data_IF_926217633576
#
_entry.id   IF_926217633576
#
_cell.length_a   1.000
_cell.length_b   1.000
_cell.length_c   1.000
_cell.angle_alpha   90.00
_cell.angle_beta   90.00
_cell.angle_gamma   90.00
#
_symmetry.space_group_name_H-M   'P 1'
#
loop_
_entity.id
_entity.type
_entity.pdbx_description
1 polymer ?
#
# COMPACT_ATOMS: atom_id res chain seq x y z
N UNK A 1 -66.27 4.70 -48.55
CA UNK A 1 -65.22 5.04 -48.56
C UNK A 1 -63.87 4.07 -47.54
N UNK A 2 -62.92 3.40 -48.48
CA UNK A 2 -62.16 2.09 -48.23
C UNK A 2 -61.28 2.71 -46.98
N UNK A 3 -60.82 2.17 -45.51
CA UNK A 3 -60.20 2.26 -45.11
C UNK A 3 -58.87 1.83 -44.89
N UNK A 4 -57.57 2.51 -45.09
CA UNK A 4 -56.43 1.83 -45.06
C UNK A 4 -56.40 1.85 -44.03
N UNK A 5 -55.76 0.11 -43.31
CA UNK A 5 -54.89 -0.16 -42.19
C UNK A 5 -53.42 -0.23 -42.56
N UNK A 6 -52.64 0.43 -41.60
CA UNK A 6 -51.14 0.83 -41.80
C UNK A 6 -51.03 -0.27 -40.74
N UNK A 7 -50.12 -1.17 -41.64
CA UNK A 7 -49.45 -2.00 -40.73
C UNK A 7 -47.86 -1.71 -40.53
N UNK A 8 -48.03 -1.44 -38.74
CA UNK A 8 -46.73 -0.87 -38.19
C UNK A 8 -45.68 -1.78 -38.31
N UNK A 9 -44.37 -1.86 -38.63
CA UNK A 9 -43.38 -3.01 -38.76
C UNK A 9 -42.75 -2.54 -37.59
N UNK A 10 -42.69 -3.50 -36.11
CA UNK A 10 -41.85 -3.35 -35.06
C UNK A 10 -40.77 -3.78 -35.61
N UNK A 11 -39.26 -2.94 -35.04
CA UNK A 11 -38.02 -3.17 -35.18
C UNK A 11 -37.80 -3.49 -33.76
N UNK A 12 -37.53 -4.74 -34.79
CA UNK A 12 -36.49 -5.50 -32.81
C UNK A 12 -35.49 -5.24 -32.68
N UNK A 13 -35.06 -4.25 -31.58
CA UNK A 13 -33.38 -4.01 -31.61
C UNK A 13 -33.05 -5.58 -31.42
N UNK A 14 -31.55 -5.18 -32.34
CA UNK A 14 -30.66 -6.05 -32.60
C UNK A 14 -29.41 -6.12 -31.37
N UNK A 15 -29.64 -7.17 -30.51
CA UNK A 15 -28.88 -7.37 -29.15
C UNK A 15 -26.98 -7.78 -29.57
N UNK A 16 -26.69 -6.64 -30.63
CA UNK A 16 -25.61 -6.66 -31.10
C UNK A 16 -24.43 -7.60 -29.40
N UNK A 17 -24.20 -8.81 -29.08
CA UNK A 17 -23.40 -9.15 -28.29
C UNK A 17 -22.08 -8.44 -28.60
N UNK A 18 -21.69 -8.06 -27.14
CA UNK A 18 -20.01 -7.46 -26.90
C UNK A 18 -19.32 -8.57 -27.08
N UNK A 19 -18.56 -8.68 -27.77
CA UNK A 19 -17.13 -9.41 -28.15
C UNK A 19 -17.09 -9.87 -26.63
N UNK A 20 -16.11 -10.53 -25.95
CA UNK A 20 -15.57 -11.41 -25.05
C UNK A 20 -14.54 -10.17 -24.94
N UNK A 21 -14.00 -10.00 -23.69
CA UNK A 21 -12.64 -9.03 -23.49
C UNK A 21 -11.66 -10.04 -24.20
N UNK A 22 -10.96 -9.96 -24.37
CA UNK A 22 -9.35 -10.58 -24.99
C UNK A 22 -8.97 -11.25 -23.76
N UNK A 23 -8.15 -12.48 -23.53
CA UNK A 23 -7.95 -12.62 -22.75
C UNK A 23 -6.64 -12.12 -22.19
N UNK A 24 -6.36 -11.76 -21.01
CA UNK A 24 -4.89 -11.59 -20.60
C UNK A 24 -3.89 -12.55 -21.20
N UNK A 25 -2.66 -11.99 -21.45
CA UNK A 25 -1.03 -12.82 -21.81
C UNK A 25 -1.04 -13.31 -20.07
N UNK A 26 -0.88 -15.10 -20.67
CA UNK A 26 -0.05 -15.50 -19.49
C UNK A 26 1.10 -16.43 -20.04
N UNK A 27 2.22 -16.81 -19.15
CA UNK A 27 3.12 -17.66 -19.33
C UNK A 27 3.93 -18.21 -18.26
N UNK A 28 4.64 -19.55 -18.54
CA UNK A 28 5.17 -19.33 -17.06
C UNK A 28 6.44 -18.94 -17.01
N UNK A 29 6.80 -18.50 -16.18
CA UNK A 29 8.63 -17.54 -16.15
C UNK A 29 9.54 -19.08 -16.26
N UNK A 30 10.53 -18.55 -16.95
CA UNK A 30 11.50 -19.54 -17.36
C UNK A 30 12.57 -20.00 -16.40
N UNK A 31 12.83 -19.06 -15.02
CA UNK A 31 13.63 -18.89 -14.02
C UNK A 31 13.11 -19.22 -13.20
N UNK A 32 11.69 -18.90 -13.16
CA UNK A 32 10.96 -19.92 -11.58
C UNK A 32 9.80 -20.63 -11.85
N UNK A 33 9.84 -20.84 -12.73
CA UNK A 33 8.59 -22.00 -13.35
C UNK A 33 7.21 -21.45 -12.60
N UNK A 34 6.89 -20.55 -12.29
CA UNK A 34 5.19 -20.10 -11.97
C UNK A 34 4.71 -19.31 -12.95
N UNK A 35 3.28 -19.36 -12.74
CA UNK A 35 2.71 -18.84 -13.92
C UNK A 35 2.66 -17.44 -13.55
N UNK A 36 2.72 -16.51 -14.84
CA UNK A 36 2.51 -15.29 -14.67
C UNK A 36 1.51 -14.92 -15.28
N UNK A 37 0.71 -13.78 -15.00
CA UNK A 37 -0.44 -12.91 -16.10
C UNK A 37 -0.03 -11.31 -15.84
N UNK A 38 -0.31 -10.67 -17.22
CA UNK A 38 0.08 -9.35 -17.48
C UNK A 38 -1.51 -9.29 -17.38
N UNK A 39 -2.20 -8.61 -15.67
CA UNK A 39 -3.33 -8.08 -15.92
C UNK A 39 -3.80 -6.71 -16.56
N UNK A 40 -2.81 -5.67 -16.97
CA UNK A 40 -3.17 -4.63 -17.36
C UNK A 40 -1.83 -3.84 -18.15
N UNK A 41 -1.62 -3.83 -19.20
CA UNK A 41 -0.47 -2.52 -19.72
C UNK A 41 -0.79 -1.30 -20.59
N UNK A 42 -1.79 -0.84 -19.98
CA UNK A 42 -2.29 0.49 -20.43
C UNK A 42 -0.99 1.11 -20.05
N UNK A 43 -0.72 2.47 -21.10
CA UNK A 43 0.07 3.53 -20.25
C UNK A 43 -0.85 4.07 -19.02
N UNK A 44 0.35 4.41 -18.23
CA UNK A 44 -0.58 5.12 -16.45
C UNK A 44 -0.88 4.08 -16.21
N UNK A 45 -1.20 2.78 -15.99
CA UNK A 45 -1.64 2.17 -15.10
C UNK A 45 -0.99 2.84 -13.60
N UNK A 46 -1.65 2.22 -12.20
CA UNK A 46 -1.27 2.19 -11.23
C UNK A 46 -2.34 0.91 -10.44
N UNK A 47 -1.35 0.26 -9.87
CA UNK A 47 -1.62 -0.82 -8.55
C UNK A 47 -1.30 0.14 -7.59
N UNK A 48 -1.94 -0.18 -6.44
CA UNK A 48 -2.45 0.21 -5.33
C UNK A 48 -1.33 0.31 -4.06
N UNK A 49 -0.63 1.03 -3.49
CA UNK A 49 0.27 0.98 -2.09
C UNK A 49 0.07 -0.07 -1.85
N UNK A 50 1.10 -0.74 -0.92
CA UNK A 50 1.62 -2.21 -0.78
C UNK A 50 0.32 -2.35 0.54
N UNK A 51 -0.16 -0.94 1.14
CA UNK A 51 -0.63 -0.80 2.58
C UNK A 51 -2.25 -0.44 2.18
N UNK A 52 -2.56 -0.70 0.81
CA UNK A 52 -3.87 0.30 0.38
C UNK A 52 -4.29 -1.27 -0.07
N UNK A 53 -5.56 -1.87 0.76
CA UNK A 53 -6.27 -2.78 -0.31
C UNK A 53 -6.87 -2.92 -1.48
N UNK A 54 -6.51 -3.57 -2.37
CA UNK A 54 -7.07 -3.45 -3.49
C UNK A 54 -8.29 -4.40 -3.77
N UNK A 55 -8.56 -5.10 -2.70
CA UNK A 55 -9.42 -6.36 -3.45
C UNK A 55 -10.39 -5.78 -2.50
N UNK A 56 -12.36 -6.06 -3.25
CA UNK A 56 -13.39 -6.43 -2.45
C UNK A 56 -13.16 -7.72 -1.76
N UNK A 57 -14.41 -7.57 -0.93
CA UNK A 57 -14.17 -8.58 0.46
C UNK A 57 -14.94 -10.44 0.18
N UNK A 58 -15.30 -10.21 -0.85
CA UNK A 58 -15.62 -11.61 -1.29
C UNK A 58 -14.14 -12.01 -2.22
N UNK A 59 -13.02 -11.28 -2.49
CA UNK A 59 -11.96 -11.66 -3.31
C UNK A 59 -12.09 -11.54 -4.79
N UNK A 60 -12.99 -11.17 -4.77
CA UNK A 60 -13.59 -11.55 -6.38
C UNK A 60 -13.15 -10.61 -7.03
N UNK A 61 -12.60 -9.38 -7.08
CA UNK A 61 -12.71 -8.13 -7.82
C UNK A 61 -11.68 -7.64 -7.20
N UNK A 62 -10.20 -6.94 -8.00
CA UNK A 62 -9.07 -6.31 -7.59
C UNK A 62 -9.76 -4.32 -8.10
N UNK A 63 -9.32 -3.70 -7.42
CA UNK A 63 -9.41 -2.30 -7.88
C UNK A 63 -7.81 -2.11 -8.36
N UNK A 64 -7.98 -0.85 -9.68
CA UNK A 64 -6.66 -0.25 -9.88
C UNK A 64 -6.92 1.07 -10.78
N UNK A 65 -5.94 1.67 -10.95
CA UNK A 65 -6.54 2.77 -11.61
C UNK A 65 -5.69 3.04 -13.28
N UNK A 66 -6.36 3.85 -14.09
CA UNK A 66 -5.83 3.82 -15.44
C UNK A 66 -6.04 4.90 -15.47
N UNK A 67 -5.47 6.28 -16.17
CA UNK A 67 -5.84 7.82 -16.71
C UNK A 67 -7.70 7.79 -17.25
N UNK A 68 -8.15 6.57 -17.69
CA UNK A 68 -9.34 6.53 -17.74
C UNK A 68 -10.29 6.05 -16.73
N UNK A 69 -10.22 5.76 -15.64
CA UNK A 69 -10.36 6.41 -14.35
C UNK A 69 -10.34 4.77 -13.50
N UNK A 70 -11.73 4.48 -12.65
CA UNK A 70 -11.06 3.12 -11.92
C UNK A 70 -11.39 2.05 -12.51
N UNK A 71 -10.54 0.89 -12.58
CA UNK A 71 -10.98 -0.73 -13.42
C UNK A 71 -11.02 -1.65 -12.16
N UNK A 72 -11.69 -2.54 -12.30
CA UNK A 72 -11.63 -3.64 -11.70
C UNK A 72 -10.80 -4.93 -12.98
N UNK A 73 -10.36 -5.99 -11.98
CA UNK A 73 -10.01 -6.93 -12.16
C UNK A 73 -10.75 -8.29 -11.66
N UNK A 74 -11.34 -9.30 -12.45
CA UNK A 74 -11.71 -10.63 -11.88
C UNK A 74 -10.40 -11.23 -11.33
N UNK A 75 -10.48 -11.56 -10.27
CA UNK A 75 -9.36 -12.23 -10.01
C UNK A 75 -9.38 -13.75 -10.48
N UNK A 76 -10.68 -14.17 -10.53
CA UNK A 76 -10.26 -16.00 -11.53
C UNK A 76 -9.96 -15.93 -13.06
N UNK A 77 -9.93 -15.23 -13.43
CA UNK A 77 -9.26 -14.81 -15.37
C UNK A 77 -8.64 -13.93 -15.10
N UNK A 78 -8.63 -12.75 -14.94
CA UNK A 78 -7.52 -11.80 -14.71
C UNK A 78 -8.38 -10.69 -15.71
N UNK A 79 -9.68 -10.74 -16.12
CA UNK A 79 -10.54 -9.81 -17.47
C UNK A 79 -10.38 -8.62 -16.49
N UNK A 80 -10.39 -7.54 -17.33
CA UNK A 80 -10.55 -6.38 -16.62
C UNK A 80 -11.92 -5.25 -17.21
N UNK A 81 -12.35 -4.62 -16.84
CA UNK A 81 -13.20 -3.59 -17.42
C UNK A 81 -13.30 -2.46 -16.44
N UNK A 82 -13.80 -1.16 -17.10
CA UNK A 82 -14.22 0.09 -16.76
C UNK A 82 -15.20 0.27 -15.79
N UNK A 83 -14.95 0.84 -14.61
CA UNK A 83 -16.31 0.91 -13.21
C UNK A 83 -16.57 2.11 -13.64
N UNK A 84 -15.59 3.16 -13.29
CA UNK A 84 -15.77 4.75 -13.29
C UNK A 84 -14.85 5.31 -14.23
N UNK A 85 -15.63 6.46 -15.28
CA UNK A 85 -14.85 7.12 -16.22
C UNK A 85 -15.11 8.21 -15.50
N UNK A 86 -13.46 8.58 -15.09
CA UNK A 86 -13.59 10.39 -14.33
C UNK A 86 -12.01 10.58 -14.00
N UNK A 87 -11.77 11.86 -13.96
CA UNK A 87 -10.02 11.75 -13.56
C UNK A 87 -10.41 11.58 -11.97
N UNK A 88 -8.99 11.21 -11.69
CA UNK A 88 -9.17 10.99 -10.32
C UNK A 88 -7.50 11.20 -9.89
N UNK A 89 -7.33 11.90 -9.00
CA UNK A 89 -6.24 12.61 -8.64
C UNK A 89 -5.28 11.19 -7.33
N UNK A 90 -6.30 10.79 -6.43
CA UNK A 90 -5.67 9.16 -5.93
C UNK A 90 -7.04 8.16 -5.56
N UNK A 91 -6.99 6.58 -6.80
CA UNK A 91 -7.36 5.72 -5.90
C UNK A 91 -7.00 5.65 -4.54
N UNK A 92 -7.65 5.01 -3.32
CA UNK A 92 -7.52 4.69 -2.21
C UNK A 92 -7.69 3.35 -2.29
N UNK A 93 -8.74 2.50 -1.70
CA UNK A 93 -8.78 1.33 -0.99
C UNK A 93 -10.07 0.69 -1.60
N UNK A 94 -10.14 -0.68 -1.42
CA UNK A 94 -12.05 -1.02 -1.05
C UNK A 94 -11.99 -1.38 0.18
N UNK A 95 -13.15 -0.95 0.65
CA UNK A 95 -14.41 -1.34 2.49
C UNK A 95 -13.86 -2.40 2.59
N UNK A 96 -13.96 -2.79 3.56
CA UNK A 96 -13.51 -4.27 4.50
C UNK A 96 -15.35 -5.02 4.52
N UNK A 97 -16.00 -4.28 3.63
CA UNK A 97 -17.27 -5.05 4.04
C UNK A 97 -18.29 -5.03 2.96
N UNK A 98 -18.09 -4.00 1.95
CA UNK A 98 -18.98 -3.62 0.87
C UNK A 98 -18.43 -3.70 -0.24
N UNK A 99 -18.16 -4.04 -1.85
CA UNK A 99 -17.37 -3.80 -2.79
C UNK A 99 -17.32 -2.28 -3.56
N UNK A 100 -16.81 -2.00 -2.34
CA UNK A 100 -17.17 -0.35 -2.89
C UNK A 100 -15.44 0.36 -2.65
N UNK A 101 -15.33 1.19 -3.69
CA UNK A 101 -13.75 1.96 -4.03
C UNK A 101 -13.91 3.05 -3.13
N UNK A 102 -12.62 3.42 -2.60
CA UNK A 102 -12.74 5.21 -2.32
C UNK A 102 -11.69 5.74 -3.26
N UNK A 103 -11.53 6.80 -3.28
CA UNK A 103 -11.09 8.04 -3.89
C UNK A 103 -11.19 8.98 -3.76
N UNK A 104 -10.32 9.78 -4.20
CA UNK A 104 -10.46 11.63 -4.54
C UNK A 104 -9.90 12.23 -5.73
N UNK A 105 -10.51 13.47 -5.83
CA UNK A 105 -10.31 14.33 -6.63
C UNK A 105 -9.95 15.47 -6.40
N UNK A 106 -9.38 16.24 -7.07
CA UNK A 106 -8.93 17.49 -6.41
C UNK A 106 -9.52 18.69 -7.55
N UNK A 107 -10.21 19.79 -6.38
CA UNK A 107 -11.12 20.75 -6.92
C UNK A 107 -10.26 21.58 -8.48
N UNK A 108 -10.95 22.43 -9.10
CA UNK A 108 -10.38 22.85 -10.17
C UNK A 108 -9.49 24.74 -9.24
N UNK A 109 -8.46 24.59 -9.87
CA UNK A 109 -7.81 25.70 -9.13
C UNK A 109 -7.51 25.51 -8.17
N UNK A 110 -7.84 24.41 -6.91
CA UNK A 110 -6.95 23.91 -5.77
C UNK A 110 -6.68 22.95 -5.57
N UNK A 111 -4.97 22.53 -5.71
CA UNK A 111 -4.65 21.13 -6.08
C UNK A 111 -4.33 20.75 -4.46
N UNK A 112 -4.48 21.60 -3.46
CA UNK A 112 -3.95 21.62 -1.72
C UNK A 112 -4.82 20.72 -1.03
N UNK A 113 -6.49 20.87 -2.06
CA UNK A 113 -7.71 20.55 -1.18
C UNK A 113 -7.84 19.23 -2.10
N UNK A 114 -9.22 18.57 -1.61
CA UNK A 114 -9.77 17.13 -2.21
C UNK A 114 -11.26 17.01 -1.49
N UNK A 115 -11.71 16.20 -2.57
CA UNK A 115 -12.89 15.91 -2.27
C UNK A 115 -12.80 14.17 -2.45
N UNK A 116 -14.00 13.59 -1.48
CA UNK A 116 -13.64 12.70 -1.02
C UNK A 116 -14.86 11.88 -1.45
N UNK A 117 -15.02 10.73 -2.59
CA UNK A 117 -15.81 9.84 -2.67
C UNK A 117 -16.00 8.60 -2.24
N UNK A 118 -17.10 7.73 -2.72
CA UNK A 118 -17.00 6.44 -2.90
C UNK A 118 -18.08 6.12 -4.26
N UNK A 119 -17.01 5.60 -4.72
CA UNK A 119 -18.11 4.50 -5.92
C UNK A 119 -18.56 2.77 -5.34
N UNK A 120 -19.27 2.57 -5.61
CA UNK A 120 -20.59 1.20 -5.90
C UNK A 120 -19.48 0.61 -7.08
N UNK A 121 -19.06 -0.65 -7.00
CA UNK A 121 -18.10 -1.75 -7.78
C UNK A 121 -19.51 -2.01 -8.66
N UNK A 122 -20.19 -2.78 -8.61
CA UNK A 122 -21.08 -3.06 -9.26
C UNK A 122 -22.29 -2.24 -9.89
N UNK A 123 -22.01 -0.68 -9.51
CA UNK A 123 -23.21 -0.16 -10.23
C UNK A 123 -22.84 1.03 -10.99
N UNK A 124 -21.31 1.40 -10.32
CA UNK A 124 -20.44 2.69 -10.96
C UNK A 124 -21.24 3.74 -9.96
N UNK A 125 -21.91 3.76 -9.52
CA UNK A 125 -22.81 5.03 -8.61
C UNK A 125 -21.99 5.48 -7.84
N UNK A 126 -21.25 7.21 -7.55
CA UNK A 126 -20.37 7.48 -6.63
C UNK A 126 -21.50 8.07 -5.24
N UNK A 127 -21.17 8.21 -5.07
CA UNK A 127 -21.50 9.40 -3.49
C UNK A 127 -20.27 9.99 -2.72
N UNK A 128 -20.24 11.54 -2.94
CA UNK A 128 -19.50 12.33 -2.67
C UNK A 128 -19.33 11.76 -0.62
N UNK A 129 -18.42 12.09 -0.09
CA UNK A 129 -18.11 11.82 1.74
C UNK A 129 -17.69 12.73 2.05
N UNK A 130 -17.03 13.43 2.06
CA UNK A 130 -16.31 14.90 2.68
C UNK A 130 -15.73 15.67 1.52
N UNK A 131 -15.39 16.88 2.03
CA UNK A 131 -14.50 18.30 1.20
C UNK A 131 -12.99 17.80 2.69
N UNK A 132 -11.78 17.74 1.84
CA UNK A 132 -11.08 18.08 2.75
C UNK A 132 -9.92 19.24 1.96
N UNK A 133 -9.89 20.45 2.57
CA UNK A 133 -9.47 21.84 2.77
C UNK A 133 -7.66 21.31 2.43
N UNK A 134 -7.08 20.27 3.09
CA UNK A 134 -5.32 20.33 2.81
C UNK A 134 -5.19 18.54 3.60
N UNK A 135 -4.49 17.81 3.14
CA UNK A 135 -3.67 16.63 3.71
C UNK A 135 -4.64 15.51 2.74
N UNK A 136 -4.72 14.65 3.46
CA UNK A 136 -4.42 12.79 2.72
C UNK A 136 -5.44 11.59 3.72
N UNK A 137 -6.37 11.11 3.13
CA UNK A 137 -7.01 10.04 3.85
C UNK A 137 -5.85 8.72 3.39
N UNK A 138 -5.50 7.97 4.18
CA UNK A 138 -4.88 6.87 4.03
C UNK A 138 -5.15 5.86 4.74
N UNK A 139 -6.41 5.64 5.40
CA UNK A 139 -7.03 4.36 5.62
C UNK A 139 -8.55 4.23 6.27
N UNK A 140 -9.15 3.09 6.07
CA UNK A 140 -10.52 2.90 6.30
C UNK A 140 -10.41 1.33 8.10
N UNK A 141 -11.52 2.06 8.51
CA UNK A 141 -11.31 1.24 9.53
C UNK A 141 -12.23 -0.35 9.37
N UNK A 142 -12.09 -1.23 10.45
CA UNK A 142 -12.51 -2.64 9.55
C UNK A 142 -14.52 -3.07 9.81
N UNK A 143 -14.80 -1.94 10.41
CA UNK A 143 -16.37 -1.85 9.85
C UNK A 143 -16.95 -0.59 8.54
N UNK A 144 -15.74 0.11 8.16
CA UNK A 144 -15.81 1.04 7.09
C UNK A 144 -17.31 2.48 7.67
N UNK A 145 -16.99 2.47 8.88
CA UNK A 145 -17.62 3.85 9.36
C UNK A 145 -16.68 4.87 9.32
N UNK A 146 -15.53 4.73 9.42
CA UNK A 146 -14.40 5.78 9.69
C UNK A 146 -13.35 5.70 8.42
N UNK A 147 -13.09 6.63 7.69
CA UNK A 147 -11.57 7.41 7.18
C UNK A 147 -10.91 8.03 8.52
N UNK A 148 -9.42 7.36 7.68
CA UNK A 148 -8.50 8.14 9.01
C UNK A 148 -7.22 8.83 7.73
N UNK A 149 -6.99 10.14 7.76
CA UNK A 149 -6.14 10.72 7.56
C UNK A 149 -5.36 11.79 8.28
N UNK A 150 -4.14 12.39 7.66
CA UNK A 150 -3.49 13.32 8.44
C UNK A 150 -3.21 14.69 7.22
N UNK A 151 -2.73 15.51 7.76
CA UNK A 151 -2.75 17.24 7.27
C UNK A 151 -1.64 17.70 7.94
N UNK A 152 -1.06 18.91 7.19
CA UNK A 152 -0.15 20.07 7.85
C UNK A 152 -1.20 21.13 8.14
N UNK A 153 -0.83 21.28 9.43
CA UNK A 153 -1.49 22.41 9.97
C UNK A 153 -1.49 23.55 10.04
N UNK A 154 -0.31 23.93 8.92
CA UNK A 154 0.32 25.12 8.48
C UNK A 154 1.15 24.80 7.55
N UNK A 155 1.61 25.77 6.36
CA UNK A 155 2.41 25.69 5.44
C UNK A 155 3.99 25.37 5.56
N UNK A 156 4.60 24.39 5.10
CA UNK A 156 6.05 24.32 5.26
C UNK A 156 6.81 25.50 5.09
N UNK A 157 8.13 25.82 5.34
CA UNK A 157 8.81 26.39 4.87
C UNK A 157 8.81 26.31 3.41
N UNK A 158 9.13 27.78 2.75
CA UNK A 158 9.06 27.65 1.40
C UNK A 158 10.14 26.83 0.42
N UNK A 159 11.31 26.55 0.96
CA UNK A 159 12.54 25.84 0.49
C UNK A 159 12.15 24.42 0.78
N UNK A 160 11.45 24.06 1.77
CA UNK A 160 11.14 22.82 1.75
C UNK A 160 9.47 22.35 1.07
N UNK A 161 9.12 23.69 1.04
CA UNK A 161 7.49 23.16 -0.05
C UNK A 161 7.82 23.11 -1.23
N UNK A 162 9.08 23.73 -1.90
CA UNK A 162 9.08 24.06 -3.44
C UNK A 162 9.71 22.67 -3.72
N UNK A 163 10.24 21.42 -3.02
CA UNK A 163 11.01 20.33 -3.54
C UNK A 163 9.58 19.05 -3.30
N UNK A 164 9.96 18.05 -4.10
CA UNK A 164 9.18 17.12 -3.53
C UNK A 164 7.87 16.75 -5.15
N UNK A 165 7.97 17.62 -5.81
CA UNK A 165 7.20 17.38 -7.21
C UNK A 165 7.50 16.10 -7.60
N UNK A 166 6.53 15.01 -8.04
CA UNK A 166 6.16 14.44 -8.97
C UNK A 166 6.62 14.60 -10.35
N UNK A 167 7.57 13.54 -10.61
CA UNK A 167 8.51 13.54 -11.88
C UNK A 167 7.08 13.25 -12.82
N UNK A 168 6.79 13.75 -14.00
CA UNK A 168 5.40 13.62 -15.11
C UNK A 168 5.54 12.14 -15.46
N UNK A 169 6.70 11.84 -16.13
CA UNK A 169 7.02 10.51 -16.55
C UNK A 169 7.53 8.84 -15.81
N UNK A 170 7.94 9.33 -14.73
CA UNK A 170 8.33 8.35 -13.65
C UNK A 170 7.76 8.26 -12.58
N UNK A 171 6.90 9.20 -11.98
CA UNK A 171 5.60 9.36 -10.94
C UNK A 171 6.81 9.51 -9.91
N UNK A 172 8.01 9.50 -9.81
CA UNK A 172 8.94 9.48 -8.54
C UNK A 172 8.93 10.63 -7.89
N UNK A 173 8.96 11.32 -6.38
CA UNK A 173 9.01 12.47 -5.88
C UNK A 173 10.82 12.91 -6.60
N UNK A 174 11.05 14.56 -6.55
CA UNK A 174 12.02 15.18 -7.32
C UNK A 174 12.76 15.83 -6.27
N UNK A 175 13.95 15.71 -5.59
CA UNK A 175 15.05 16.23 -4.66
C UNK A 175 15.90 16.64 -4.90
N UNK A 176 16.28 17.95 -4.82
CA UNK A 176 17.95 18.40 -5.36
C UNK A 176 18.28 19.12 -4.34
N UNK A 177 19.90 18.71 -4.23
CA UNK A 177 20.74 19.66 -3.21
C UNK A 177 22.01 19.78 -3.66
N UNK A 178 22.84 20.61 -3.23
CA UNK A 178 23.93 20.35 -3.72
C UNK A 178 25.01 20.63 -2.76
N UNK A 179 26.26 19.48 -2.53
CA UNK A 179 27.19 19.53 -1.33
C UNK A 179 27.88 20.72 -1.34
N UNK A 180 28.87 20.74 -0.14
CA UNK A 180 29.97 21.65 0.19
C UNK A 180 30.46 22.01 -0.29
N UNK A 181 30.95 21.36 -1.92
CA UNK A 181 31.57 21.73 -3.27
C UNK A 181 30.98 22.40 -4.32
N UNK A 182 29.41 22.29 -3.58
CA UNK A 182 28.70 23.23 -4.74
C UNK A 182 27.89 21.76 -6.12
N UNK A 183 28.70 20.83 -5.94
CA UNK A 183 28.08 20.00 -7.02
C UNK A 183 26.55 19.58 -6.59
N UNK A 184 25.98 18.91 -7.27
CA UNK A 184 24.60 17.94 -7.07
C UNK A 184 25.00 16.88 -6.11
N UNK A 185 24.08 16.45 -5.23
CA UNK A 185 23.74 15.30 -4.77
C UNK A 185 23.21 14.40 -5.17
N UNK A 186 23.47 12.91 -5.08
CA UNK A 186 23.36 11.74 -5.22
C UNK A 186 21.51 11.98 -5.12
N UNK A 187 20.79 11.71 -5.88
CA UNK A 187 19.04 11.55 -5.32
C UNK A 187 18.48 10.69 -3.66
N UNK A 188 19.15 9.83 -3.30
CA UNK A 188 19.04 9.20 -1.95
C UNK A 188 19.74 10.51 -1.04
N UNK A 189 20.61 11.27 -1.01
CA UNK A 189 21.29 12.08 -0.01
C UNK A 189 20.56 13.43 -0.38
N UNK A 190 20.22 13.80 -1.32
CA UNK A 190 19.40 15.05 -1.38
C UNK A 190 17.99 14.87 -0.78
N UNK A 191 17.42 13.54 -1.06
CA UNK A 191 15.99 13.22 -0.45
C UNK A 191 16.00 13.14 1.26
N UNK A 192 17.54 12.43 1.95
CA UNK A 192 17.26 12.54 3.15
C UNK A 192 17.98 13.98 4.06
N UNK A 193 18.23 14.73 3.32
CA UNK A 193 18.57 16.12 3.53
C UNK A 193 17.51 16.75 3.46
N UNK A 194 16.70 16.74 2.80
CA UNK A 194 15.41 17.62 2.56
C UNK A 194 14.81 17.13 4.00
N UNK A 195 14.23 15.51 3.77
CA UNK A 195 13.83 14.89 4.72
C UNK A 195 13.82 15.36 6.63
N UNK A 196 15.68 15.56 6.39
CA UNK A 196 16.14 16.19 8.10
C UNK A 196 15.34 17.42 8.00
N UNK A 197 15.72 18.25 6.89
CA UNK A 197 14.75 19.80 7.00
C UNK A 197 13.29 19.63 7.14
N UNK A 198 12.57 18.79 6.67
CA UNK A 198 11.10 18.82 6.85
C UNK A 198 10.82 18.79 8.70
N UNK A 199 11.43 17.66 8.71
CA UNK A 199 11.87 17.44 10.21
C UNK A 199 11.88 18.22 11.42
N UNK A 200 12.92 18.77 11.30
CA UNK A 200 13.61 19.63 12.11
C UNK A 200 12.62 21.20 11.72
N UNK A 201 11.97 21.22 10.95
CA UNK A 201 10.95 22.68 10.56
C UNK A 201 10.14 22.50 12.08
N UNK A 202 9.68 21.52 12.17
CA UNK A 202 8.85 21.30 13.11
C UNK A 202 6.85 21.34 12.68
N UNK A 203 6.78 21.90 11.38
CA UNK A 203 5.79 21.84 10.89
C UNK A 203 4.84 21.42 11.61
N UNK A 204 3.29 21.73 12.21
CA UNK A 204 2.42 21.36 12.97
C UNK A 204 1.46 20.36 12.20
N UNK A 205 1.48 19.06 12.66
CA UNK A 205 0.61 18.38 11.93
C UNK A 205 -0.88 17.91 12.77
N UNK A 206 -1.57 16.84 12.08
CA UNK A 206 -2.38 16.41 12.73
C UNK A 206 -3.10 14.98 12.03
N UNK A 207 -3.49 13.72 13.03
CA UNK A 207 -4.14 13.10 12.56
C UNK A 207 -5.59 13.02 12.60
N UNK A 208 -6.87 12.43 11.92
CA UNK A 208 -8.14 12.80 11.84
C UNK A 208 -8.23 12.01 11.41
N UNK A 209 -9.88 11.44 11.70
CA UNK A 209 -11.08 10.38 11.36
C UNK A 209 -12.01 11.57 11.00
N UNK A 210 -12.97 10.85 9.55
CA UNK A 210 -13.93 11.33 8.55
C UNK A 210 -15.05 9.87 8.95
N UNK A 211 -16.10 10.08 9.64
CA UNK A 211 -17.18 9.97 9.35
C UNK A 211 -18.26 9.66 8.01
N UNK A 212 -18.10 8.35 7.60
CA UNK A 212 -18.42 8.00 6.24
C UNK A 212 -19.68 8.05 6.13
N UNK A 213 -20.74 8.08 7.30
CA UNK A 213 -21.94 8.48 7.10
C UNK A 213 -22.21 10.02 6.69
N UNK A 214 -21.51 10.79 8.36
CA UNK A 214 -22.56 12.15 7.94
C UNK A 214 -20.93 12.79 7.36
N UNK A 215 -19.80 12.86 6.92
CA UNK A 215 -18.75 13.48 6.75
C UNK A 215 -18.29 14.54 7.57
N UNK A 216 -19.19 14.03 8.98
CA UNK A 216 -17.87 15.08 10.45
C UNK A 216 -16.58 14.48 10.46
N UNK A 217 -15.89 15.33 10.39
CA UNK A 217 -14.40 15.16 10.81
C UNK A 217 -13.99 15.41 12.45
N UNK A 218 -12.98 14.54 12.79
CA UNK A 218 -12.52 14.71 14.21
C UNK A 218 -11.24 14.74 13.82
N UNK A 219 -10.28 15.42 14.91
CA UNK A 219 -9.21 15.20 14.85
C UNK A 219 -8.72 14.10 16.46
N UNK A 220 -7.56 13.15 16.12
CA UNK A 220 -7.54 12.33 16.51
C UNK A 220 -6.19 12.65 17.89
N UNK A 221 -5.41 13.44 16.93
CA UNK A 221 -4.04 13.88 17.79
C UNK A 221 -3.32 14.81 17.13
N UNK A 222 -2.22 15.56 17.76
CA UNK A 222 -1.63 16.89 16.85
C UNK A 222 -0.20 16.69 17.36
N UNK A 223 0.46 17.16 16.78
CA UNK A 223 2.18 17.01 16.79
C UNK A 223 2.67 18.07 16.11
N UNK A 224 3.67 18.28 16.54
CA UNK A 224 5.31 18.81 16.07
C UNK A 224 6.32 18.22 15.13
N UNK A 225 6.14 16.66 15.54
CA UNK A 225 6.48 15.53 14.80
C UNK A 225 5.43 15.32 13.40
N UNK A 226 6.69 14.95 12.61
CA UNK A 226 6.26 14.46 11.14
C UNK A 226 5.23 13.21 11.08
N UNK A 227 3.51 13.50 11.51
CA UNK A 227 3.12 12.28 11.35
C UNK A 227 2.74 11.67 10.28
N UNK A 228 2.53 10.39 9.66
CA UNK A 228 2.49 9.96 8.19
C UNK A 228 1.87 8.33 8.63
N UNK A 229 1.85 7.81 7.55
CA UNK A 229 1.72 6.20 7.42
C UNK A 229 0.47 5.52 8.36
N UNK A 230 -0.61 6.83 8.27
CA UNK A 230 -2.02 6.49 9.01
C UNK A 230 -2.46 5.19 8.24
N UNK A 231 -2.76 4.02 9.31
CA UNK A 231 -3.75 2.83 9.11
C UNK A 231 -4.58 1.91 10.43
N UNK A 232 -5.65 2.32 9.82
CA UNK A 232 -6.18 1.38 11.15
C UNK A 232 -6.19 -0.14 11.00
N UNK A 233 -6.32 -0.61 12.33
CA UNK A 233 -5.91 -2.32 12.38
C UNK A 233 -7.41 -2.79 11.52
N UNK A 234 -7.14 -3.62 10.79
CA UNK A 234 -8.34 -4.71 10.18
C UNK A 234 -8.73 -5.73 10.88
N UNK A 235 -9.21 -5.59 12.40
CA UNK A 235 -9.74 -6.10 13.04
C UNK A 235 -10.14 -4.97 14.25
N UNK A 236 -9.90 -4.31 14.47
CA UNK A 236 -10.14 -3.27 15.42
C UNK A 236 -10.79 -1.84 14.84
N UNK A 237 -11.74 -1.47 14.99
CA UNK A 237 -12.40 -0.23 14.41
C UNK A 237 -12.06 1.07 15.08
N UNK A 238 -11.01 0.83 15.98
CA UNK A 238 -10.68 2.13 16.78
C UNK A 238 -9.26 2.22 16.94
N UNK A 239 -8.58 1.34 16.68
CA UNK A 239 -6.89 1.51 16.24
C UNK A 239 -6.35 1.36 15.43
N UNK A 240 -5.62 3.05 15.51
CA UNK A 240 -4.77 3.18 14.28
C UNK A 240 -2.82 2.79 15.07
N UNK A 241 -2.79 2.47 14.12
CA UNK A 241 -1.07 2.75 13.83
C UNK A 241 -0.42 3.60 12.68
N UNK A 242 0.32 4.65 13.25
CA UNK A 242 0.99 6.17 12.43
C UNK A 242 2.65 5.70 12.71
N UNK A 243 3.03 6.44 11.82
CA UNK A 243 4.28 7.12 11.91
C UNK A 243 4.81 8.30 12.34
N UNK A 244 6.08 8.24 12.71
CA UNK A 244 6.92 9.54 12.60
C UNK A 244 7.66 9.24 11.84
N UNK A 245 7.76 10.69 10.53
CA UNK A 245 8.40 10.74 9.56
C UNK A 245 9.25 11.30 9.38
N UNK A 246 10.66 10.47 8.80
CA UNK A 246 12.23 11.28 8.42
C UNK A 246 12.89 10.81 8.20
N UNK A 247 14.21 11.01 8.69
CA UNK A 247 15.50 10.35 8.59
C UNK A 247 15.38 9.32 10.10
N UNK A 248 14.96 7.78 9.09
CA UNK A 248 14.42 6.64 10.58
C UNK A 248 15.48 6.69 11.76
N UNK A 249 17.12 6.72 11.79
CA UNK A 249 18.23 7.36 12.68
C UNK A 249 17.74 8.12 13.58
N UNK A 250 16.37 9.41 13.10
CA UNK A 250 16.17 10.26 13.78
C UNK A 250 14.85 10.19 14.50
N UNK A 251 14.26 9.22 14.60
CA UNK A 251 12.49 8.91 15.29
C UNK A 251 12.61 8.01 15.15
N UNK A 252 11.72 7.75 16.75
CA UNK A 252 10.76 6.41 17.19
C UNK A 252 10.05 6.07 16.09
N UNK A 253 10.13 5.57 15.20
CA UNK A 253 9.09 5.50 14.07
C UNK A 253 7.37 5.16 14.21
N UNK A 254 7.65 4.00 14.74
CA UNK A 254 6.12 3.48 14.90
C UNK A 254 5.17 3.47 16.29
N UNK A 255 3.68 4.06 16.12
CA UNK A 255 3.47 4.34 16.83
C UNK A 255 1.70 3.40 16.71
N UNK A 256 1.09 3.68 18.00
CA UNK A 256 -0.48 3.11 17.66
C UNK A 256 -1.18 4.18 18.27
N UNK A 257 -2.66 4.11 18.21
CA UNK A 257 -3.52 5.55 19.04
C UNK A 257 -5.02 4.83 19.12
N UNK A 258 -5.83 5.52 20.19
CA UNK A 258 -7.45 5.04 19.53
C UNK A 258 -8.02 5.94 19.03
N UNK A 259 -8.43 6.17 18.55
CA UNK A 259 -9.79 6.89 17.36
C UNK A 259 -10.64 8.41 18.71
N UNK A 260 -9.96 8.23 19.76
CA UNK A 260 -10.22 8.81 21.04
C UNK A 260 -9.74 9.85 21.35
N UNK A 261 -8.13 9.29 20.64
CA UNK A 261 -6.72 9.73 21.52
C UNK A 261 -6.16 9.44 22.41
N UNK A 262 -6.43 8.20 22.88
CA UNK A 262 -6.11 7.40 24.18
C UNK A 262 -5.02 6.09 23.85
N UNK A 263 -4.28 5.58 24.62
CA UNK A 263 -3.31 4.76 24.03
C UNK A 263 -2.83 4.79 23.41
N UNK A 264 -1.86 6.30 23.11
CA UNK A 264 -0.52 6.49 22.40
C UNK A 264 0.74 5.81 23.01
N UNK A 265 0.91 4.88 22.12
CA UNK A 265 1.81 3.85 22.59
C UNK A 265 2.92 3.55 21.51
N UNK A 266 4.50 3.63 22.21
CA UNK A 266 5.49 3.27 20.99
C UNK A 266 5.32 1.63 21.14
N UNK A 267 5.73 1.53 19.39
CA UNK A 267 5.52 0.05 19.23
C UNK A 267 7.17 -0.44 19.07
N UNK A 268 7.75 0.45 19.13
CA UNK A 268 9.35 -0.26 18.95
C UNK A 268 10.25 0.58 19.54
N UNK A 269 11.04 0.37 20.43
CA UNK A 269 12.00 1.16 21.59
C UNK A 269 13.46 0.84 20.84
N UNK A 270 14.35 1.74 19.97
CA UNK A 270 15.44 1.52 19.69
C UNK A 270 16.25 1.34 20.99
N UNK A 271 17.50 0.35 20.67
CA UNK A 271 18.25 -0.27 21.23
C UNK A 271 19.79 0.05 21.14
N UNK A 272 19.75 0.42 19.87
CA UNK A 272 21.39 0.34 19.43
C UNK A 272 21.72 1.62 18.48
N UNK A 273 22.42 2.69 18.35
CA UNK A 273 22.79 3.49 17.61
C UNK A 273 22.89 3.30 16.49
N UNK A 274 22.42 4.06 15.62
CA UNK A 274 22.01 3.91 14.52
C UNK A 274 20.91 2.44 13.81
N UNK A 275 20.02 2.49 14.56
CA UNK A 275 19.38 1.19 14.69
C UNK A 275 18.08 2.22 14.17
N UNK A 276 17.46 1.82 12.72
CA UNK A 276 16.51 1.97 12.06
C UNK A 276 15.30 0.83 12.15
N UNK A 277 14.12 1.54 11.27
CA UNK A 277 12.95 1.16 11.55
C UNK A 277 11.55 1.37 10.59
N UNK A 278 11.49 0.92 9.74
CA UNK A 278 10.13 1.38 8.37
C UNK A 278 9.51 0.05 8.10
N UNK A 279 8.71 0.46 7.14
CA UNK A 279 7.91 -0.33 6.28
C UNK A 279 6.58 -1.10 7.13
N UNK A 280 6.33 -0.26 7.88
CA UNK A 280 5.25 -0.93 9.01
C UNK A 280 3.94 -1.72 8.09
N UNK A 281 3.18 -2.61 8.57
CA UNK A 281 1.99 -2.66 8.30
C UNK A 281 1.25 -3.99 9.27
N UNK A 282 -0.25 -3.91 9.15
CA UNK A 282 -0.51 -4.71 10.09
C UNK A 282 -0.66 -5.95 9.30
N UNK A 283 -0.56 -7.62 10.23
CA UNK A 283 -0.68 -8.50 9.38
C UNK A 283 -2.81 -8.92 9.51
N UNK A 284 -2.37 -9.54 8.63
CA UNK A 284 -4.45 -9.70 8.07
C UNK A 284 -5.01 -10.53 9.64
N UNK A 285 -4.25 -10.58 10.81
CA UNK A 285 -4.92 -11.06 11.97
C UNK A 285 -5.34 -9.86 12.83
N UNK A 286 -4.79 -8.19 12.44
CA UNK A 286 -5.01 -6.95 12.64
C UNK A 286 -4.89 -7.00 14.04
N UNK A 287 -4.20 -7.58 14.95
CA UNK A 287 -3.06 -7.78 15.80
C UNK A 287 -1.79 -7.55 15.70
N UNK A 288 -1.29 -8.66 14.90
CA UNK A 288 0.67 -8.24 14.64
C UNK A 288 0.35 -7.13 13.66
N UNK A 289 1.95 -5.96 14.30
CA UNK A 289 2.51 -5.39 13.34
C UNK A 289 3.89 -5.73 13.32
N UNK A 290 4.08 -5.95 11.57
CA UNK A 290 5.65 -6.63 11.22
C UNK A 290 5.97 -5.32 10.64
N UNK A 291 7.44 -4.85 10.29
CA UNK A 291 8.21 -3.97 10.22
C UNK A 291 9.44 -4.54 10.41
N UNK A 292 10.24 -3.99 9.22
CA UNK A 292 11.40 -3.90 8.75
C UNK A 292 12.35 -2.80 10.08
N UNK A 293 13.32 -3.92 10.32
CA UNK A 293 14.49 -3.36 11.43
C UNK A 293 15.91 -3.81 10.93
N UNK A 294 16.75 -2.73 10.67
CA UNK A 294 17.88 -2.86 10.40
C UNK A 294 18.67 -1.95 11.75
N UNK A 295 19.46 -3.06 12.04
CA UNK A 295 20.53 -3.21 13.18
C UNK A 295 22.09 -2.55 12.50
N UNK A 296 22.73 -1.72 13.58
CA UNK A 296 24.21 -1.99 13.21
C UNK A 296 24.91 -3.08 12.70
N UNK A 297 26.03 -2.69 11.94
CA UNK A 297 26.79 -3.71 11.37
C UNK A 297 25.78 -4.70 10.15
N UNK A 298 24.78 -3.91 10.07
CA UNK A 298 23.97 -4.54 8.87
C UNK A 298 22.88 -5.75 9.28
N UNK A 299 22.49 -5.67 10.37
CA UNK A 299 21.63 -7.12 11.15
C UNK A 299 20.38 -6.71 10.79
N UNK A 300 20.05 -7.02 9.53
CA UNK A 300 18.21 -6.72 9.19
C UNK A 300 17.61 -8.19 9.47
N UNK A 301 16.49 -7.46 10.12
CA UNK A 301 15.19 -8.14 10.79
C UNK A 301 13.96 -7.78 9.79
N UNK A 302 12.67 -9.07 9.87
CA UNK A 302 11.66 -8.71 10.13
C UNK A 302 11.17 -9.13 10.90
N UNK A 303 10.70 -7.50 11.84
CA UNK A 303 10.22 -7.87 13.18
C UNK A 303 9.07 -7.54 13.35
N UNK A 304 8.65 -8.39 14.56
CA UNK A 304 6.89 -7.92 14.99
C UNK A 304 6.94 -7.86 16.39
N UNK A 305 5.41 -6.70 16.71
CA UNK A 305 4.96 -6.93 17.84
C UNK A 305 2.87 -7.17 17.95
N UNK A 306 2.70 -8.35 18.95
CA UNK A 306 1.96 -8.35 19.15
C UNK A 306 0.87 -7.30 20.04
N UNK A 307 0.18 -6.09 19.07
CA UNK A 307 -0.43 -5.31 20.04
C UNK A 307 -1.37 -5.86 21.72
N UNK A 308 -1.72 -6.82 21.84
CA UNK A 308 -2.74 -7.44 22.43
C UNK A 308 -1.60 -7.83 23.96
N UNK A 309 -1.28 -8.23 23.08
CA UNK A 309 0.11 -9.97 24.19
C UNK A 309 1.12 -8.90 24.51
N UNK A 310 1.96 -7.77 23.68
CA UNK A 310 3.18 -7.50 23.95
C UNK A 310 4.45 -8.66 23.27
N UNK A 311 3.94 -9.12 22.26
CA UNK A 311 4.72 -10.86 22.32
C UNK A 311 5.44 -10.00 20.79
N UNK A 312 6.65 -10.55 20.56
CA UNK A 312 7.61 -10.24 19.64
C UNK A 312 8.09 -11.25 18.67
N UNK A 313 8.25 -11.26 18.00
CA UNK A 313 8.90 -12.38 16.74
C UNK A 313 9.65 -11.95 15.79
N UNK A 314 11.26 -12.33 15.55
CA UNK A 314 12.04 -11.75 14.90
C UNK A 314 12.49 -12.99 13.83
N UNK A 315 12.22 -12.64 12.58
CA UNK A 315 12.91 -12.90 11.35
C UNK A 315 14.05 -12.62 10.57
N UNK A 316 15.56 -13.15 10.91
CA UNK A 316 16.28 -13.08 10.22
C UNK A 316 16.58 -12.87 8.84
N UNK A 317 16.93 -11.70 7.61
CA UNK A 317 16.65 -11.41 6.47
C UNK A 317 18.43 -11.72 6.21
N UNK A 318 18.23 -12.97 5.32
CA UNK A 318 19.43 -13.31 4.70
C UNK A 318 20.09 -12.79 3.48
N UNK A 319 20.60 -12.85 2.28
CA UNK A 319 21.30 -12.47 1.46
C UNK A 319 19.97 -12.50 0.43
N UNK A 320 19.52 -11.50 -0.67
CA UNK A 320 19.04 -11.36 -1.34
C UNK A 320 17.38 -11.29 -0.98
N UNK A 321 17.22 -11.60 0.06
CA UNK A 321 15.72 -11.24 1.05
C UNK A 321 15.24 -10.29 1.67
N UNK A 322 16.16 -9.33 1.10
CA UNK A 322 16.15 -7.49 1.25
C UNK A 322 14.36 -7.19 0.09
N UNK A 323 13.82 -6.78 0.61
CA UNK A 323 12.80 -6.29 0.03
C UNK A 323 12.41 -4.45 0.40
N UNK A 324 11.98 -3.96 -0.74
CA UNK A 324 11.04 -2.45 -0.32
C UNK A 324 9.78 -2.94 0.69
N UNK A 325 9.06 -3.61 0.32
CA UNK A 325 8.04 -3.61 1.09
C UNK A 325 7.63 -5.38 1.11
N UNK A 326 7.29 -5.72 2.47
CA UNK A 326 6.91 -7.20 2.87
C UNK A 326 5.04 -6.79 3.07
N UNK A 327 4.99 -8.17 2.75
CA UNK A 327 3.34 -8.40 3.22
C UNK A 327 2.97 -9.76 4.04
N UNK A 328 1.79 -10.13 4.12
CA UNK A 328 1.46 -11.39 5.21
C UNK A 328 0.42 -11.84 4.61
N UNK A 329 0.51 -13.54 3.94
CA UNK A 329 -0.42 -14.64 3.79
C UNK A 329 -2.17 -14.29 4.24
N UNK A 330 -3.07 -14.24 3.66
CA UNK A 330 -4.59 -14.28 4.24
C UNK A 330 -4.68 -15.23 5.61
N UNK A 331 -3.79 -15.78 5.40
CA UNK A 331 -4.01 -16.97 6.67
C UNK A 331 -2.79 -16.86 7.40
N UNK A 332 -2.00 -15.58 7.31
CA UNK A 332 -0.69 -15.54 8.40
C UNK A 332 0.62 -16.49 8.31
N UNK A 333 0.70 -17.36 7.63
CA UNK A 333 1.44 -18.54 7.17
C UNK A 333 2.77 -18.19 6.60
N UNK A 334 2.67 -17.47 5.65
CA UNK A 334 3.30 -16.91 4.70
C UNK A 334 3.94 -15.37 4.70
N UNK A 335 5.45 -15.17 4.40
CA UNK A 335 5.09 -13.59 3.67
C UNK A 335 5.54 -13.48 2.61
N UNK A 336 5.11 -12.33 1.78
CA UNK A 336 5.99 -11.96 0.81
C UNK A 336 6.85 -10.60 0.48
N UNK A 337 7.73 -10.43 0.00
CA UNK A 337 8.59 -9.74 -0.50
C UNK A 337 8.63 -9.35 -2.02
N UNK A 338 8.84 -7.93 -2.33
CA UNK A 338 9.06 -7.41 -3.80
C UNK A 338 10.40 -7.30 -4.11
N UNK A 339 11.31 -7.78 -3.26
CA UNK A 339 12.79 -7.51 -3.60
C UNK A 339 13.15 -6.19 -3.94
N UNK A 340 14.89 -6.19 -4.42
CA UNK A 340 15.13 -4.65 -4.57
C UNK A 340 16.84 -4.44 -5.16
N UNK A 341 17.61 -4.03 -5.15
CA UNK A 341 18.67 -4.10 -6.29
C UNK A 341 19.93 -5.47 -6.09
N UNK A 342 19.66 -5.74 -5.21
CA UNK A 342 20.04 -6.88 -4.17
C UNK A 342 19.68 -8.49 -4.44
N UNK A 343 18.18 -8.65 -4.64
CA UNK A 343 17.42 -9.59 -5.08
C UNK A 343 16.51 -9.31 -5.66
N UNK A 344 16.14 -9.36 -7.14
CA UNK A 344 15.31 -8.44 -7.90
C UNK A 344 13.93 -9.70 -7.82
N UNK A 345 13.21 -9.91 -7.56
CA UNK A 345 12.42 -10.81 -7.59
C UNK A 345 11.43 -10.97 -6.27
N UNK A 346 9.81 -11.29 -7.01
CA UNK A 346 8.72 -11.68 -5.99
C UNK A 346 9.21 -12.79 -5.37
N UNK A 347 8.79 -12.89 -4.17
CA UNK A 347 9.61 -13.93 -3.04
C UNK A 347 8.03 -14.05 -2.32
N UNK A 348 8.59 -15.52 -2.12
CA UNK A 348 7.46 -15.98 -1.01
C UNK A 348 8.20 -16.70 0.42
N UNK A 349 8.49 -16.28 1.37
CA UNK A 349 9.16 -16.89 2.40
C UNK A 349 8.13 -17.42 3.62
N UNK A 350 8.50 -18.71 4.00
CA UNK A 350 8.76 -19.73 4.75
C UNK A 350 8.71 -19.24 6.14
N UNK A 351 8.30 -19.06 7.22
CA UNK A 351 9.07 -18.71 8.78
C UNK A 351 9.41 -20.14 8.99
N UNK A 352 10.51 -20.21 9.34
CA UNK A 352 11.32 -21.47 10.48
C UNK A 352 11.48 -20.58 12.18
N UNK A 353 10.94 -21.38 12.95
CA UNK A 353 11.70 -21.01 14.08
C UNK A 353 13.21 -20.74 14.55
N UNK A 354 13.49 -20.37 15.30
CA UNK A 354 14.97 -20.93 16.13
C UNK A 354 14.86 -21.98 17.02
N UNK A 355 15.97 -23.16 16.55
CA UNK A 355 15.79 -24.39 17.20
C UNK A 355 16.88 -23.87 18.19
N UNK A 356 17.73 -23.23 18.33
CA UNK A 356 18.79 -23.21 19.70
C UNK A 356 18.16 -23.66 20.96
N UNK A 357 18.41 -24.60 21.58
CA UNK A 357 18.50 -25.25 22.20
C UNK A 357 18.04 -24.59 23.87
N UNK A 358 18.84 -23.39 23.96
CA UNK A 358 18.67 -22.64 25.16
C UNK A 358 17.48 -21.98 25.12
N UNK A 359 17.13 -21.73 24.30
CA UNK A 359 15.26 -21.05 24.11
C UNK A 359 14.24 -21.41 24.63
N UNK A 360 13.84 -22.87 25.06
CA UNK A 360 12.91 -22.89 25.93
C UNK A 360 12.99 -22.76 27.57
N UNK A 361 14.13 -22.87 28.01
CA UNK A 361 14.72 -22.62 29.15
C UNK A 361 15.43 -21.22 29.67
N UNK A 362 14.79 -20.62 28.79
CA UNK A 362 15.51 -19.05 28.78
C UNK A 362 14.46 -18.46 29.98
N UNK A 363 15.20 -17.56 30.68
CA UNK A 363 14.52 -16.75 32.06
C UNK A 363 13.63 -15.66 31.51
N UNK A 364 12.43 -15.70 31.87
CA UNK A 364 11.57 -14.38 31.23
C UNK A 364 11.18 -14.28 29.67
N UNK A 365 10.99 -16.05 29.37
CA UNK A 365 11.20 -16.09 27.88
C UNK A 365 9.96 -15.22 27.22
N UNK A 366 8.48 -15.51 27.39
CA UNK A 366 7.98 -14.98 27.15
C UNK A 366 7.95 -13.12 27.32
N UNK A 367 9.09 -12.64 27.77
CA UNK A 367 9.09 -11.40 27.90
C UNK A 367 9.82 -10.88 27.07
N UNK A 368 10.54 -11.85 26.21
CA UNK A 368 11.82 -11.64 25.39
C UNK A 368 11.34 -11.63 23.55
N UNK A 369 12.30 -11.60 22.90
CA UNK A 369 12.10 -11.43 21.37
C UNK A 369 12.10 -13.37 20.88
N UNK A 370 11.24 -13.94 20.38
CA UNK A 370 11.39 -14.80 19.94
C UNK A 370 12.27 -14.98 18.36
N UNK A 371 12.69 -16.01 18.05
CA UNK A 371 13.63 -15.54 16.74
C UNK A 371 13.52 -16.53 15.73
N UNK A 372 13.59 -16.27 14.82
CA UNK A 372 13.92 -17.08 13.24
C UNK A 372 14.51 -16.70 12.21
N UNK A 373 14.35 -17.67 10.93
CA UNK A 373 14.82 -16.89 9.69
C UNK A 373 13.19 -17.38 8.94
N UNK A 374 13.97 -17.00 7.27
CA UNK A 374 12.94 -16.82 6.27
C UNK A 374 13.69 -18.21 5.58
N UNK A 375 12.95 -19.02 4.90
CA UNK A 375 13.21 -20.06 3.99
C UNK A 375 12.72 -19.13 2.30
N UNK A 376 13.29 -19.50 1.45
CA UNK A 376 12.68 -18.42 0.31
C UNK A 376 12.50 -19.61 -0.65
N UNK A 377 11.83 -18.78 -0.97
CA UNK A 377 10.87 -19.33 -2.65
C UNK A 377 11.11 -18.39 -3.66
N UNK A 378 11.81 -18.30 -4.58
CA UNK A 378 11.39 -17.00 -5.92
C UNK A 378 10.07 -17.26 -6.62
N UNK A 379 9.10 -16.53 -6.94
CA UNK A 379 7.78 -16.82 -7.72
C UNK A 379 7.90 -15.77 -9.12
N UNK A 380 8.66 -14.56 -9.57
CA UNK A 380 8.67 -14.01 -10.33
C UNK A 380 9.96 -13.21 -10.64
N UNK A 381 10.54 -13.40 -12.22
CA UNK A 381 12.15 -13.00 -12.24
C UNK A 381 11.80 -11.55 -12.44
N UNK A 382 12.29 -10.21 -11.59
CA UNK A 382 12.62 -9.06 -11.97
C UNK A 382 13.56 -8.41 -12.17
N UNK A 383 14.73 -9.67 -12.97
CA UNK A 383 15.99 -9.05 -12.75
C UNK A 383 16.01 -7.76 -14.09
N UNK A 384 14.80 -7.49 -15.06
CA UNK A 384 14.97 -6.70 -15.81
C UNK A 384 14.50 -5.30 -15.12
N UNK A 385 13.65 -5.20 -13.81
CA UNK A 385 13.17 -4.01 -13.40
C UNK A 385 14.24 -3.21 -12.77
N UNK A 386 13.55 -1.90 -13.16
CA UNK A 386 13.71 -0.41 -12.58
C UNK A 386 13.32 -0.26 -11.56
N UNK A 387 13.72 -0.42 -10.59
CA UNK A 387 13.20 -0.13 -9.09
C UNK A 387 12.80 1.62 -8.68
N UNK A 388 12.90 2.50 -9.51
CA UNK A 388 12.33 3.76 -9.74
C UNK A 388 10.94 3.70 -9.63
N UNK A 389 10.16 2.23 -10.73
CA UNK A 389 9.51 1.69 -9.61
C UNK A 389 9.11 0.49 -9.00
N UNK A 390 8.26 0.71 -7.56
CA UNK A 390 8.23 0.01 -6.79
C UNK A 390 7.03 -0.82 -6.89
N UNK A 391 7.53 -2.54 -6.84
CA UNK A 391 6.68 -3.45 -7.34
C UNK A 391 5.26 -3.12 -6.63
N UNK A 392 5.07 -2.94 -5.20
CA UNK A 392 4.37 -2.92 -4.21
C UNK A 392 3.21 -3.93 -4.42
N UNK A 393 3.65 -5.65 -3.84
CA UNK A 393 3.41 -6.40 -3.93
C UNK A 393 2.03 -6.91 -2.64
N UNK A 394 0.75 -7.45 -3.78
CA UNK A 394 -0.50 -7.76 -2.47
C UNK A 394 -0.92 -9.68 -2.93
N UNK A 395 -1.03 -10.21 -1.81
CA UNK A 395 -1.69 -11.25 -1.71
C UNK A 395 -3.46 -10.91 -2.63
N UNK A 396 -3.59 -11.89 -3.16
CA UNK A 396 -5.03 -12.39 -3.27
C UNK A 396 -5.68 -12.72 -2.41
N UNK A 397 -7.24 -12.45 -1.53
CA UNK A 397 -7.73 -12.94 -0.22
C UNK A 397 -7.86 -14.57 -0.30
N UNK A 398 -7.86 -15.05 -1.50
CA UNK A 398 -7.27 -16.62 -1.48
C UNK A 398 -6.06 -17.54 -1.25
N UNK A 399 -5.03 -16.35 -1.23
CA UNK A 399 -3.71 -16.62 -0.96
C UNK A 399 -2.93 -17.37 -2.21
N UNK A 400 -3.71 -17.42 -3.10
CA UNK A 400 -3.16 -18.42 -4.64
C UNK A 400 -2.32 -17.30 -5.42
N UNK A 401 -2.42 -16.05 -5.08
CA UNK A 401 -1.99 -14.79 -6.49
C UNK A 401 -1.17 -13.68 -5.82
N UNK A 402 -0.19 -13.47 -5.80
CA UNK A 402 0.72 -12.18 -5.78
C UNK A 402 0.21 -11.41 -7.04
N UNK A 403 -0.27 -10.23 -6.61
CA UNK A 403 -0.22 -8.86 -7.71
C UNK A 403 0.66 -7.69 -7.20
N UNK A 404 1.50 -7.32 -8.04
CA UNK A 404 2.61 -6.43 -8.34
C UNK A 404 2.53 -5.61 -9.31
N UNK A 405 3.31 -4.56 -9.46
CA UNK A 405 4.00 -3.31 -10.68
C UNK A 405 4.92 -4.01 -11.36
N UNK A 406 5.23 -3.63 -12.13
CA UNK A 406 7.21 -3.96 -13.15
C UNK A 406 6.37 -3.46 -14.29
N UNK A 407 7.94 -3.12 -14.58
CA UNK A 407 8.53 -2.46 -15.94
C UNK A 407 9.03 -3.24 -16.23
N UNK A 408 9.53 -4.62 -15.81
CA UNK A 408 10.31 -6.07 -16.59
C UNK A 408 10.29 -5.91 -18.20
N UNK A 409 9.20 -5.39 -19.23
CA UNK A 409 8.97 -5.69 -20.15
C UNK A 409 9.16 -4.20 -20.72
N UNK A 410 9.82 -2.90 -20.12
CA UNK A 410 10.54 -1.87 -20.77
C UNK A 410 9.34 -0.58 -20.56
N UNK A 411 8.09 -1.00 -20.23
CA UNK A 411 7.18 0.09 -19.63
C UNK A 411 6.63 -0.97 -18.32
N UNK A 412 5.98 0.36 -17.47
CA UNK A 412 4.71 -0.08 -16.29
C UNK A 412 3.54 -0.94 -16.72
N UNK A 413 3.37 -2.22 -15.83
CA UNK A 413 2.08 -3.05 -16.14
C UNK A 413 2.18 -3.50 -14.42
N UNK A 414 0.70 -4.20 -14.62
CA UNK A 414 0.40 -5.06 -13.33
C UNK A 414 0.70 -6.31 -13.84
N UNK A 415 0.64 -7.27 -12.73
CA UNK A 415 0.90 -8.84 -13.39
C UNK A 415 0.69 -9.11 -11.73
N UNK A 416 0.33 -10.41 -12.32
CA UNK A 416 0.07 -11.46 -11.04
C UNK A 416 1.09 -12.76 -11.49
N UNK A 417 1.15 -13.62 -10.49
CA UNK A 417 2.61 -14.15 -10.33
C UNK A 417 1.61 -15.53 -9.45
N UNK A 418 1.34 -16.51 -9.82
CA UNK A 418 0.64 -17.85 -9.17
C UNK A 418 1.91 -18.50 -8.31
N UNK A 419 0.89 -18.32 -7.00
CA UNK A 419 1.60 -18.57 -5.57
C UNK A 419 1.99 -20.15 -5.94
N UNK A 420 1.58 -21.18 -6.20
CA UNK A 420 1.47 -22.45 -7.02
C UNK A 420 2.61 -22.29 -7.94
N UNK A 421 3.44 -23.48 -7.89
CA UNK A 421 4.12 -23.77 -9.11
C UNK A 421 3.42 -24.21 -10.07
N UNK A 422 3.94 -24.31 -11.47
CA UNK A 422 3.45 -24.90 -12.86
C UNK A 422 3.74 -26.19 -12.49
N UNK A 423 2.46 -27.05 -12.96
CA UNK A 423 3.06 -28.48 -12.81
C UNK A 423 3.90 -29.40 -14.00
#
# INVERSE_FOLDING_TARGET
MRGKRLALFGLLPLLIAAAPAPKPASWIDPTTGHRIVRVDDRPGNYGLYFNYNPFTPDGKRMIYLTPEGIRVADTANWTTRLVLKEKIDRLLFVGNRAAVAYYSTSPIGNEAASTIWSVDLDTGKRRRIADLPGGRIASINADDTLLAGHRELAPPPAAIAAQGNRDPKTGSPTYAANGPDGKPLPFAVAKEQWMARRLAAGVPMEIFTIDIRTGERKTVTQSSDWLNHVLFSPSDPTLLMYCHEGPWQKVDRIWTIRTDGSQKTKVHQRTFQGEIAGHEYWAPDGRTIWYDLIQPMGVRWLASFDVRSGKRLWYRLGAGQGSYHFSSSPDNRLFSGDGNDEGKYISLFRPRADTNPRAPDTLDRDRLIAAGDLETQRLADLSKQDYTLEPNQHFTPDGQWLVYRANVEGKPAIYAVEVAKAP
#
